data_IF_904928652124
#
_entry.id   IF_904928652124
#
_cell.length_a   1.000
_cell.length_b   1.000
_cell.length_c   1.000
_cell.angle_alpha   90.00
_cell.angle_beta   90.00
_cell.angle_gamma   90.00
#
_symmetry.space_group_name_H-M   'P 1'
#
loop_
_entity.id
_entity.type
_entity.pdbx_description
1 polymer ?
#
# COMPACT_ATOMS: atom_id res chain seq x y z
N UNK A 1 -14.26 -5.31 -24.13
CA UNK A 1 -13.76 -6.27 -23.17
C UNK A 1 -13.21 -5.76 -21.88
N UNK A 2 -13.19 -4.53 -21.05
CA UNK A 2 -12.79 -4.41 -20.06
C UNK A 2 -12.13 -5.53 -19.28
N UNK A 3 -10.79 -6.26 -19.38
CA UNK A 3 -10.04 -7.37 -18.86
C UNK A 3 -9.47 -6.64 -17.38
N UNK A 4 -10.76 -7.15 -16.25
CA UNK A 4 -10.58 -6.66 -15.11
C UNK A 4 -8.98 -7.08 -14.47
N UNK A 5 -7.92 -6.34 -13.97
CA UNK A 5 -6.68 -7.01 -13.49
C UNK A 5 -6.93 -7.62 -12.76
N UNK A 6 -6.16 -8.79 -12.41
CA UNK A 6 -6.36 -10.07 -11.55
C UNK A 6 -5.27 -9.82 -10.52
N UNK A 7 -5.86 -8.84 -9.48
CA UNK A 7 -4.86 -8.27 -8.35
C UNK A 7 -4.90 -9.58 -7.10
N UNK A 8 -3.87 -9.43 -6.19
CA UNK A 8 -3.96 -9.93 -4.82
C UNK A 8 -4.91 -10.45 -4.18
N UNK A 9 -5.58 -11.73 -3.43
CA UNK A 9 -6.62 -12.02 -2.88
C UNK A 9 -6.45 -11.08 -1.87
N UNK A 10 -5.59 -10.33 -1.31
CA UNK A 10 -5.72 -9.40 0.25
C UNK A 10 -6.30 -8.33 0.11
N UNK A 11 -6.37 -7.75 -1.44
CA UNK A 11 -7.32 -6.53 -1.65
C UNK A 11 -8.39 -5.96 -1.73
N UNK A 12 -8.87 -5.07 -0.60
CA UNK A 12 -10.42 -4.76 -0.70
C UNK A 12 -10.77 -3.86 -1.52
N UNK A 13 -11.88 -3.71 -1.94
CA UNK A 13 -12.65 -2.67 -2.82
C UNK A 13 -12.54 -0.88 -2.35
N UNK A 14 -11.15 -0.53 -2.50
CA UNK A 14 -10.73 0.71 -1.93
C UNK A 14 -9.82 1.32 -2.97
N UNK A 15 -10.18 2.54 -3.80
CA UNK A 15 -9.48 3.31 -4.67
C UNK A 15 -7.99 3.15 -4.22
N UNK A 16 -7.97 3.73 -3.50
CA UNK A 16 -6.49 4.33 -2.55
C UNK A 16 -5.87 2.94 -2.48
N UNK A 17 -6.43 1.74 -2.13
CA UNK A 17 -5.93 0.39 -1.78
C UNK A 17 -5.33 0.33 -3.00
N UNK A 18 -6.35 -0.06 -4.32
CA UNK A 18 -6.27 -0.34 -5.56
C UNK A 18 -4.86 0.07 -6.17
N UNK A 19 -4.89 1.36 -5.91
CA UNK A 19 -3.75 2.41 -6.28
C UNK A 19 -2.51 1.80 -5.20
N UNK A 20 -2.17 2.00 -4.53
CA UNK A 20 -1.11 1.35 -3.55
C UNK A 20 -0.60 -0.14 -4.24
N UNK A 21 -1.48 -0.85 -4.53
CA UNK A 21 -0.93 -2.26 -4.66
C UNK A 21 -1.11 -2.02 -6.31
N UNK A 22 -1.39 -1.47 -7.18
CA UNK A 22 -0.74 -1.47 -8.31
C UNK A 22 0.32 -0.73 -8.82
N UNK A 23 0.69 0.50 -7.91
CA UNK A 23 2.12 1.36 -8.45
C UNK A 23 2.97 1.51 -7.62
N UNK A 24 2.68 0.81 -6.58
CA UNK A 24 3.46 1.23 -5.31
C UNK A 24 3.83 -0.08 -4.68
N UNK A 25 3.03 -1.29 -4.30
CA UNK A 25 3.75 -2.89 -3.95
C UNK A 25 4.04 -3.55 -4.16
N UNK A 26 5.11 -3.69 -3.89
CA UNK A 26 6.40 -4.79 -4.36
C UNK A 26 7.31 -4.00 -5.54
N UNK A 27 6.83 -2.83 -5.86
CA UNK A 27 7.63 -2.19 -6.59
C UNK A 27 8.86 -1.73 -5.99
N UNK A 28 10.21 -2.23 -6.87
CA UNK A 28 11.44 -1.94 -6.43
C UNK A 28 11.95 -0.20 -5.99
N UNK A 29 12.50 0.28 -4.91
CA UNK A 29 12.47 1.19 -4.22
C UNK A 29 13.90 1.39 -4.17
N UNK A 30 14.59 2.54 -4.25
CA UNK A 30 16.17 2.45 -3.83
C UNK A 30 16.63 4.20 -3.13
N UNK A 31 15.46 4.64 -2.92
CA UNK A 31 15.35 6.10 -2.01
C UNK A 31 15.36 5.87 -0.55
N UNK A 32 16.05 5.74 -0.11
CA UNK A 32 16.98 5.88 1.52
C UNK A 32 15.55 6.33 2.31
N UNK A 33 14.96 7.81 1.30
CA UNK A 33 13.62 8.32 2.77
C UNK A 33 12.63 7.65 2.24
N UNK A 34 11.85 7.02 1.66
CA UNK A 34 11.25 6.46 0.94
C UNK A 34 11.33 4.83 1.36
N UNK A 35 12.68 4.26 1.64
CA UNK A 35 12.55 2.94 2.66
C UNK A 35 12.62 2.93 4.04
N UNK A 36 13.21 4.10 4.36
CA UNK A 36 12.37 4.39 5.83
C UNK A 36 11.05 4.75 6.47
N UNK A 37 10.61 6.10 5.70
CA UNK A 37 9.33 5.76 5.88
C UNK A 37 8.24 5.07 5.60
N UNK A 38 8.41 3.68 4.78
CA UNK A 38 7.83 2.27 4.70
C UNK A 38 8.01 1.14 6.45
N UNK A 39 9.35 1.12 6.42
CA UNK A 39 9.94 1.00 7.20
C UNK A 39 9.08 0.97 8.56
N UNK A 40 8.85 2.29 8.81
CA UNK A 40 8.07 3.08 10.08
C UNK A 40 6.61 3.14 10.02
N UNK A 41 5.98 2.90 8.68
CA UNK A 41 4.38 2.77 8.38
C UNK A 41 4.48 1.35 8.84
N UNK A 42 5.23 0.20 8.07
CA UNK A 42 4.72 -0.84 8.92
C UNK A 42 4.78 -0.95 10.19
N UNK A 43 5.61 -0.77 10.99
CA UNK A 43 5.60 -0.43 12.49
C UNK A 43 4.40 0.02 12.88
N UNK A 44 3.66 0.81 12.49
CA UNK A 44 2.69 1.29 12.62
C UNK A 44 1.26 0.80 12.45
N UNK A 45 1.31 -0.41 11.78
CA UNK A 45 0.16 -1.07 11.50
C UNK A 45 -0.12 -1.96 12.53
N UNK A 46 0.68 -1.85 13.54
CA UNK A 46 0.54 -3.23 14.67
C UNK A 46 -0.84 -3.24 15.22
N UNK A 47 -1.77 -4.21 15.07
CA UNK A 47 -3.25 -4.44 15.44
C UNK A 47 -3.99 -3.18 14.15
N UNK A 48 -3.70 -2.85 13.42
CA UNK A 48 -4.54 -2.19 11.98
C UNK A 48 -4.64 -2.64 11.25
N UNK A 49 -5.42 -2.41 10.16
CA UNK A 49 -5.52 -2.61 8.93
C UNK A 49 -4.21 -2.15 8.11
N UNK A 50 -3.89 -2.32 6.93
CA UNK A 50 -2.85 -1.60 5.69
C UNK A 50 -3.62 -0.37 5.65
N UNK A 51 -4.71 -0.60 5.16
CA UNK A 51 -5.52 0.65 4.60
C UNK A 51 -5.77 1.83 5.76
N UNK A 52 -5.90 1.40 7.14
CA UNK A 52 -5.97 2.17 8.23
C UNK A 52 -4.56 3.22 8.08
N UNK A 53 -3.13 2.25 8.00
CA UNK A 53 -2.54 3.60 8.14
C UNK A 53 -1.82 4.21 6.79
N UNK A 54 -2.36 3.43 5.26
CA UNK A 54 -2.43 4.40 4.08
C UNK A 54 -3.34 5.65 4.25
N UNK A 55 -4.46 5.26 4.71
CA UNK A 55 -5.08 6.80 5.17
C UNK A 55 -5.11 7.32 6.07
N UNK A 56 -3.76 7.43 7.01
CA UNK A 56 -2.99 7.97 7.36
C UNK A 56 -1.79 8.72 7.52
N UNK A 57 -1.21 8.55 6.39
CA UNK A 57 -0.03 8.64 5.57
C UNK A 57 0.74 9.54 5.11
N UNK A 58 -0.84 11.03 5.09
CA UNK A 58 -0.36 12.40 4.79
C UNK A 58 0.01 13.16 5.81
N UNK A 59 -0.47 12.64 6.98
CA UNK A 59 -1.09 13.22 7.94
C UNK A 59 -2.50 14.01 8.23
#
# INVERSE_FOLDING_TARGET
MNRKLKRCEWLTDSELYEKYHDTEWGVPSYDDHHLFEMLILEGAQAGLSWLTVLKKREG
#
